data_IF_454548718311
#
_entry.id   IF_454548718311
#
_cell.length_a   1.000
_cell.length_b   1.000
_cell.length_c   1.000
_cell.angle_alpha   90.00
_cell.angle_beta   90.00
_cell.angle_gamma   90.00
#
_symmetry.space_group_name_H-M   'P 1'
#
loop_
_entity.id
_entity.type
_entity.pdbx_description
1 polymer ?
#
# COMPACT_ATOMS: atom_id res chain seq x y z
N UNK A 1 0.24 7.54 -29.06
CA UNK A 1 -1.57 7.27 -28.80
C UNK A 1 -2.37 8.03 -27.92
N UNK A 2 -2.52 9.80 -28.05
CA UNK A 2 -2.88 10.77 -26.87
C UNK A 2 -4.01 10.53 -26.55
N UNK A 3 -4.69 9.78 -27.14
CA UNK A 3 -6.13 9.82 -27.00
C UNK A 3 -6.37 8.74 -25.71
N UNK A 4 -5.72 7.71 -25.80
CA UNK A 4 -6.07 6.63 -24.61
C UNK A 4 -5.33 7.30 -23.15
N UNK A 5 -4.08 8.14 -23.11
CA UNK A 5 -3.51 9.08 -22.56
C UNK A 5 -4.53 10.39 -22.45
N UNK A 6 -5.26 10.86 -22.91
CA UNK A 6 -6.41 11.70 -22.15
C UNK A 6 -7.41 11.32 -21.93
N UNK A 7 -7.62 9.98 -22.45
CA UNK A 7 -8.96 9.09 -21.71
C UNK A 7 -8.68 8.32 -19.76
N UNK A 8 -7.23 8.12 -19.91
CA UNK A 8 -7.01 7.83 -18.44
C UNK A 8 -6.83 8.75 -17.43
N UNK A 9 -6.40 9.88 -18.02
CA UNK A 9 -6.64 11.29 -17.26
C UNK A 9 -7.62 11.68 -16.87
N UNK A 10 -8.67 11.92 -17.79
CA UNK A 10 -10.04 11.89 -17.59
C UNK A 10 -10.87 11.03 -16.75
N UNK A 11 -10.43 9.65 -16.93
CA UNK A 11 -10.75 8.68 -16.08
C UNK A 11 -10.56 8.89 -14.57
N UNK A 12 -9.27 9.39 -14.06
CA UNK A 12 -8.18 9.78 -12.80
C UNK A 12 -8.99 10.42 -12.42
N UNK A 13 -9.50 12.18 -12.71
CA UNK A 13 -10.54 12.68 -12.11
C UNK A 13 -11.87 12.43 -11.57
N UNK A 14 -12.53 11.63 -12.64
CA UNK A 14 -13.79 11.03 -12.50
C UNK A 14 -13.70 9.87 -11.50
N UNK A 15 -12.89 8.89 -11.14
CA UNK A 15 -13.26 7.75 -9.83
C UNK A 15 -13.49 7.89 -8.54
N UNK A 16 -13.10 9.55 -8.19
CA UNK A 16 -13.91 10.49 -7.20
C UNK A 16 -15.34 10.97 -7.23
N UNK A 17 -16.38 10.53 -7.72
CA UNK A 17 -17.65 10.89 -8.42
C UNK A 17 -18.22 9.77 -8.79
N UNK A 18 -17.78 8.67 -9.88
CA UNK A 18 -18.38 7.92 -10.21
C UNK A 18 -19.15 6.90 -9.11
N UNK A 19 -20.23 6.10 -9.59
CA UNK A 19 -20.74 5.50 -8.63
C UNK A 19 -19.58 3.58 -8.49
N UNK A 20 -19.53 3.32 -7.30
CA UNK A 20 -18.68 2.41 -7.37
C UNK A 20 -19.12 1.14 -7.56
N UNK A 21 -20.02 0.52 -8.39
CA UNK A 21 -20.09 -0.51 -9.24
C UNK A 21 -19.36 -0.24 -10.43
N UNK A 22 -19.39 1.19 -11.27
CA UNK A 22 -18.64 1.12 -12.40
C UNK A 22 -17.08 0.68 -12.12
N UNK A 23 -16.56 0.99 -11.01
CA UNK A 23 -15.30 0.58 -10.49
C UNK A 23 -15.18 -0.60 -10.23
N UNK A 24 -15.85 -1.63 -9.16
CA UNK A 24 -15.79 -2.56 -8.67
C UNK A 24 -16.32 -4.25 -9.44
N UNK A 25 -17.65 -3.66 -10.33
CA UNK A 25 -18.31 -4.31 -10.64
C UNK A 25 -18.29 -4.81 -11.88
N UNK A 26 -17.11 -3.99 -12.77
CA UNK A 26 -17.13 -3.91 -14.04
C UNK A 26 -15.28 -4.49 -14.10
N UNK A 27 -14.83 -4.49 -15.39
CA UNK A 27 -13.57 -4.80 -15.73
C UNK A 27 -12.48 -3.66 -15.48
N UNK A 28 -12.83 -2.32 -14.98
CA UNK A 28 -12.26 -1.41 -14.82
C UNK A 28 -10.77 -1.92 -14.44
N UNK A 29 -10.67 -2.42 -13.00
CA UNK A 29 -9.45 -2.42 -12.34
C UNK A 29 -8.10 -3.49 -13.15
N UNK A 30 -8.96 -4.62 -13.46
CA UNK A 30 -8.41 -5.51 -14.36
C UNK A 30 -7.98 -4.58 -15.33
N UNK A 31 -9.21 -4.10 -15.77
CA UNK A 31 -7.89 -3.69 -18.17
C UNK A 31 -7.30 -2.81 -17.42
N UNK A 32 -7.31 -1.63 -16.58
CA UNK A 32 -6.28 -0.64 -15.51
C UNK A 32 -4.58 -1.52 -15.60
N UNK A 33 -4.80 -2.69 -14.77
CA UNK A 33 -3.51 -3.36 -14.19
C UNK A 33 -2.83 -3.69 -15.55
N UNK A 34 -3.49 -4.73 -16.57
CA UNK A 34 -3.43 -5.50 -17.84
C UNK A 34 -2.94 -5.28 -19.08
N UNK A 35 -3.84 -4.03 -18.90
CA UNK A 35 -3.42 -3.55 -20.39
C UNK A 35 -2.97 -1.90 -20.40
N UNK A 36 -2.80 -1.19 -19.40
CA UNK A 36 -2.10 0.01 -19.42
C UNK A 36 -0.94 -0.21 -18.61
N UNK A 37 -1.04 -0.69 -17.43
CA UNK A 37 0.20 -0.28 -16.02
C UNK A 37 1.60 -0.79 -16.98
N UNK A 38 1.81 -2.16 -17.44
CA UNK A 38 2.84 -1.78 -17.98
C UNK A 38 3.28 -1.45 -18.97
N UNK A 39 2.87 -0.43 -19.34
CA UNK A 39 3.40 0.22 -21.01
C UNK A 39 3.68 1.52 -20.35
N UNK A 40 4.91 1.73 -21.11
CA UNK A 40 5.42 2.99 -20.10
C UNK A 40 4.84 4.08 -19.61
N UNK A 41 4.58 4.72 -21.38
CA UNK A 41 3.62 5.58 -21.84
C UNK A 41 2.21 6.36 -20.64
N UNK A 42 1.81 5.12 -20.02
CA UNK A 42 0.77 4.81 -19.45
C UNK A 42 0.56 4.33 -17.84
N UNK A 43 1.95 3.93 -18.12
CA UNK A 43 2.13 3.70 -16.78
C UNK A 43 2.02 4.12 -14.93
N UNK A 44 2.43 5.62 -15.52
CA UNK A 44 2.28 6.71 -14.20
C UNK A 44 0.28 6.90 -13.79
N UNK A 45 -0.15 7.35 -14.77
CA UNK A 45 -1.51 7.44 -14.79
C UNK A 45 -2.31 6.76 -14.52
N UNK A 46 -2.08 5.17 -14.43
CA UNK A 46 -2.34 4.06 -14.65
C UNK A 46 -2.63 3.75 -12.93
N UNK A 47 -1.11 3.84 -12.59
CA UNK A 47 -0.73 3.68 -11.17
C UNK A 47 -1.38 4.38 -10.53
N UNK A 48 -1.43 5.83 -10.84
CA UNK A 48 -2.57 7.35 -10.25
C UNK A 48 -4.06 6.71 -10.01
N UNK A 49 -4.56 5.96 -10.70
CA UNK A 49 -5.83 5.72 -10.74
C UNK A 49 -5.72 4.67 -9.87
N UNK A 50 -5.11 3.50 -10.15
CA UNK A 50 -5.14 1.86 -9.00
C UNK A 50 -4.92 2.80 -7.38
N UNK A 51 -4.04 3.93 -7.41
CA UNK A 51 -3.95 4.66 -6.00
C UNK A 51 -5.33 5.47 -5.23
N UNK A 52 -6.08 6.20 -6.71
CA UNK A 52 -7.46 6.12 -6.12
C UNK A 52 -8.71 5.18 -5.86
N UNK A 53 -8.76 4.66 -6.64
CA UNK A 53 -9.18 2.90 -6.23
C UNK A 53 -8.72 2.47 -4.70
N UNK A 54 -7.61 2.16 -4.82
CA UNK A 54 -7.29 1.77 -3.29
C UNK A 54 -7.19 2.76 -2.15
N UNK A 55 -7.90 4.05 -2.25
CA UNK A 55 -8.23 4.63 -1.00
C UNK A 55 -9.73 4.89 -0.73
N UNK A 56 -10.71 4.12 -1.59
CA UNK A 56 -11.79 3.81 -1.07
C UNK A 56 -12.03 3.04 0.05
N UNK A 57 -13.01 3.44 1.22
CA UNK A 57 -12.86 2.97 1.88
C UNK A 57 -14.56 2.26 2.39
N UNK A 58 -14.46 0.95 1.94
CA UNK A 58 -15.92 0.46 1.61
C UNK A 58 -15.87 -1.38 1.78
N UNK A 59 -16.33 -1.58 2.74
CA UNK A 59 -16.69 -3.34 3.13
C UNK A 59 -17.20 -4.09 2.16
N UNK A 60 -17.96 -4.10 1.01
CA UNK A 60 -18.67 -4.26 0.18
C UNK A 60 -18.08 -5.20 -0.73
N UNK A 61 -16.77 -4.47 -1.22
CA UNK A 61 -15.94 -4.76 -2.41
C UNK A 61 -14.94 -5.54 -1.80
N UNK A 62 -14.57 -6.41 -0.59
CA UNK A 62 -13.20 -7.06 -0.42
C UNK A 62 -12.42 -8.13 -1.20
N UNK A 63 -13.24 -8.50 -1.88
CA UNK A 63 -12.45 -9.51 -3.11
C UNK A 63 -12.04 -8.44 -3.84
N UNK A 64 -12.71 -7.05 -4.71
CA UNK A 64 -11.95 -6.87 -5.75
C UNK A 64 -10.58 -5.96 -4.87
N UNK A 65 -10.63 -5.63 -3.83
CA UNK A 65 -9.22 -5.09 -3.36
C UNK A 65 -8.24 -5.80 -2.99
N UNK A 66 -8.75 -7.06 -2.26
CA UNK A 66 -7.57 -7.96 -2.38
C UNK A 66 -6.57 -8.19 -3.47
N UNK A 67 -7.95 -9.02 -5.08
CA UNK A 67 -7.33 -8.63 -6.71
C UNK A 67 -6.46 -7.24 -6.99
N UNK A 68 -6.79 -6.04 -6.45
CA UNK A 68 -6.33 -5.02 -6.38
C UNK A 68 -5.14 -5.19 -6.57
N UNK A 69 -4.63 -5.34 -5.30
CA UNK A 69 -3.22 -5.50 -4.56
C UNK A 69 -2.40 -6.48 -5.27
N UNK A 70 -3.14 -7.79 -5.36
CA UNK A 70 -2.27 -8.86 -5.81
C UNK A 70 -1.75 -8.63 -7.21
N UNK A 71 -3.02 -8.29 -8.23
CA UNK A 71 -2.31 -8.53 -9.21
C UNK A 71 -1.78 -7.21 -9.81
N UNK A 72 -1.54 -5.98 -8.86
CA UNK A 72 -0.59 -4.92 -9.37
C UNK A 72 0.47 -5.76 -8.95
N UNK A 73 0.91 -5.90 -7.93
CA UNK A 73 1.98 -6.82 -7.37
C UNK A 73 2.72 -7.87 -8.27
N UNK A 74 2.05 -8.55 -8.68
CA UNK A 74 2.13 -9.55 -10.07
C UNK A 74 2.90 -8.94 -11.36
N UNK A 75 1.83 -7.20 -11.42
CA UNK A 75 2.15 -6.91 -12.93
C UNK A 75 3.85 -6.11 -12.21
N UNK A 76 3.69 -5.27 -10.91
CA UNK A 76 5.33 -4.96 -10.44
C UNK A 76 6.58 -5.41 -10.34
N UNK A 77 6.16 -7.20 -9.65
CA UNK A 77 7.31 -7.89 -9.92
C UNK A 77 8.11 -8.03 -11.15
N UNK A 78 7.23 -7.88 -12.21
CA UNK A 78 7.76 -8.17 -13.74
C UNK A 78 8.74 -7.12 -14.25
N UNK A 79 7.99 -6.09 -13.78
CA UNK A 79 8.06 -4.18 -14.39
C UNK A 79 10.26 -3.33 -13.15
N UNK A 80 9.84 -4.32 -11.93
CA UNK A 80 10.78 -3.95 -10.85
C UNK A 80 11.08 -4.69 -10.45
N UNK A 81 12.14 -6.16 -10.59
CA UNK A 81 12.30 -6.93 -10.21
C UNK A 81 12.81 -6.20 -8.29
N UNK A 82 12.09 -7.11 -6.78
CA UNK A 82 12.48 -6.79 -5.85
C UNK A 82 14.33 -6.64 -5.13
N UNK A 83 15.03 -7.38 -6.49
CA UNK A 83 16.46 -7.46 -6.28
C UNK A 83 16.79 -5.99 -6.80
N UNK A 84 16.18 -5.12 -7.38
CA UNK A 84 16.37 -4.23 -7.83
C UNK A 84 16.96 -3.00 -7.00
N UNK A 85 17.97 -2.40 -7.06
CA UNK A 85 18.42 -1.21 -6.33
C UNK A 85 17.75 0.07 -6.64
N UNK A 86 16.75 0.26 -6.17
CA UNK A 86 15.51 1.68 -6.69
C UNK A 86 16.30 2.75 -5.94
N UNK A 87 16.98 2.97 -5.43
CA UNK A 87 17.55 4.21 -4.94
C UNK A 87 18.48 4.67 -6.23
N UNK A 88 19.40 3.57 -6.84
CA UNK A 88 20.65 3.81 -8.09
C UNK A 88 19.80 4.32 -9.01
N UNK A 89 18.31 3.30 -9.07
CA UNK A 89 17.61 2.86 -10.32
C UNK A 89 16.67 4.78 -10.65
N UNK A 90 16.93 4.99 -9.06
CA UNK A 90 15.91 6.39 -8.78
C UNK A 90 17.00 7.62 -9.18
N UNK A 91 18.04 7.44 -8.97
CA UNK A 91 19.15 8.52 -9.20
C UNK A 91 19.45 8.69 -10.99
N UNK A 92 19.32 7.49 -11.90
CA UNK A 92 19.96 7.02 -12.87
C UNK A 92 18.60 7.66 -14.19
N UNK A 93 17.30 7.46 -13.20
CA UNK A 93 16.13 7.89 -13.82
C UNK A 93 15.89 9.03 -14.68
N UNK A 94 15.32 9.57 -15.20
CA UNK A 94 15.03 10.49 -15.92
C UNK A 94 13.19 11.01 -15.31
N UNK A 95 12.62 11.53 -15.13
CA UNK A 95 11.31 12.44 -14.59
C UNK A 95 10.42 11.35 -14.82
N UNK A 96 10.24 10.25 -15.85
CA UNK A 96 8.89 9.48 -15.80
C UNK A 96 9.31 8.33 -14.98
N UNK A 97 10.27 7.74 -14.92
CA UNK A 97 10.39 7.25 -13.81
C UNK A 97 10.97 6.99 -12.70
N UNK A 98 11.51 8.12 -12.37
CA UNK A 98 11.11 8.87 -10.79
C UNK A 98 9.76 9.00 -10.86
N UNK A 99 8.72 9.81 -11.34
CA UNK A 99 7.71 9.96 -11.27
C UNK A 99 6.82 8.32 -10.89
N UNK A 100 7.28 7.50 -11.22
CA UNK A 100 6.78 6.26 -11.55
C UNK A 100 7.03 5.50 -9.66
N UNK A 101 8.31 6.15 -9.38
CA UNK A 101 8.45 5.15 -7.98
C UNK A 101 8.13 6.32 -7.21
N UNK A 102 7.84 7.35 -7.02
CA UNK A 102 6.71 8.37 -6.44
C UNK A 102 5.44 7.98 -6.18
N UNK A 103 4.76 7.24 -7.78
CA UNK A 103 3.38 6.82 -7.27
C UNK A 103 3.42 5.59 -6.79
N UNK A 104 4.43 4.82 -7.05
CA UNK A 104 4.70 3.57 -6.28
C UNK A 104 4.03 3.35 -4.92
N UNK A 105 5.14 4.56 -4.07
CA UNK A 105 5.10 5.17 -2.51
C UNK A 105 3.92 5.37 -2.39
N UNK A 106 3.08 6.20 -3.27
CA UNK A 106 1.71 6.38 -3.18
C UNK A 106 0.82 5.09 -2.68
N UNK A 107 0.69 4.32 -4.04
CA UNK A 107 -0.11 3.27 -4.15
C UNK A 107 -0.01 2.18 -3.06
N UNK A 108 0.83 2.33 -2.31
CA UNK A 108 1.35 1.35 -1.62
C UNK A 108 1.38 1.61 -0.15
N UNK A 109 1.53 3.05 -0.27
CA UNK A 109 1.59 3.62 1.51
C UNK A 109 -0.18 3.79 1.42
N UNK A 110 -1.19 4.11 0.86
CA UNK A 110 -2.68 4.18 0.35
C UNK A 110 -3.14 2.86 0.86
N UNK A 111 -2.97 1.85 -0.27
CA UNK A 111 -3.45 0.71 0.39
C UNK A 111 -3.13 -0.22 1.34
N UNK A 112 -2.01 -0.02 2.05
CA UNK A 112 -1.81 -0.66 2.88
C UNK A 112 -2.44 -0.08 4.28
N UNK A 113 -2.07 1.09 4.47
CA UNK A 113 -3.04 2.29 5.43
C UNK A 113 -4.69 1.90 5.48
N UNK A 114 -5.25 1.78 4.38
CA UNK A 114 -6.85 1.86 4.06
C UNK A 114 -7.28 -0.11 4.36
N UNK A 115 -6.19 -0.84 3.70
CA UNK A 115 -6.46 -2.54 3.49
C UNK A 115 -5.84 -3.29 3.57
N UNK A 116 -4.75 -3.19 4.67
CA UNK A 116 -3.46 -3.86 5.30
C UNK A 116 -3.96 -5.01 5.94
N UNK A 117 -5.06 -4.89 6.82
CA UNK A 117 -5.59 -5.89 7.90
C UNK A 117 -6.88 -6.46 6.69
N UNK A 118 -6.97 -6.29 6.21
CA UNK A 118 -7.93 -7.34 5.32
C UNK A 118 -6.93 -8.24 3.86
N UNK A 119 -5.52 -8.41 3.87
CA UNK A 119 -4.40 -8.80 3.41
C UNK A 119 -4.23 -9.59 4.45
N UNK A 120 -3.90 -9.28 5.66
CA UNK A 120 -3.14 -10.40 6.86
C UNK A 120 -4.45 -11.33 7.05
N UNK A 121 -5.81 -10.99 7.12
CA UNK A 121 -6.44 -11.77 7.79
C UNK A 121 -7.23 -12.76 6.61
N UNK A 122 -7.14 -12.74 4.95
CA UNK A 122 -6.99 -13.53 4.07
C UNK A 122 -5.72 -14.18 3.93
N UNK A 123 -4.68 -14.21 4.92
CA UNK A 123 -3.31 -14.96 5.03
C UNK A 123 -2.36 -14.81 3.57
N UNK A 124 -2.66 -13.64 3.31
CA UNK A 124 -1.54 -13.60 1.78
C UNK A 124 -0.20 -12.72 2.39
N UNK A 125 -0.18 -13.63 3.16
CA UNK A 125 1.51 -13.03 4.14
C UNK A 125 2.75 -12.47 2.92
N UNK A 126 2.46 -13.48 1.76
CA UNK A 126 3.88 -13.66 0.92
C UNK A 126 3.76 -11.93 0.21
N UNK A 127 2.31 -11.41 -0.27
CA UNK A 127 2.29 -10.83 -1.08
C UNK A 127 2.51 -9.31 0.22
N UNK A 128 1.96 -9.38 1.14
CA UNK A 128 2.10 -8.29 2.07
C UNK A 128 3.92 -8.10 2.45
N UNK A 129 4.67 -9.11 2.77
CA UNK A 129 5.85 -8.58 2.76
C UNK A 129 6.37 -8.90 1.58
N UNK A 130 5.69 -8.82 0.35
CA UNK A 130 6.81 -8.08 -1.10
C UNK A 130 6.54 -6.56 -0.96
N UNK A 131 4.85 -6.50 -0.25
CA UNK A 131 4.42 -4.81 -0.34
C UNK A 131 5.41 -4.22 0.48
N UNK A 132 5.69 -4.57 1.40
CA UNK A 132 6.44 -3.94 2.29
C UNK A 132 8.16 -4.21 2.24
N UNK A 133 8.51 -5.10 1.60
CA UNK A 133 9.62 -4.90 0.94
C UNK A 133 9.77 -3.83 0.00
N UNK A 134 9.38 -3.78 -1.25
CA UNK A 134 9.09 -2.38 -2.30
C UNK A 134 9.50 -1.22 -0.80
N UNK A 135 8.28 -0.84 -0.02
CA UNK A 135 8.30 0.38 0.51
C UNK A 135 9.79 0.41 1.31
N UNK A 136 10.44 -0.58 1.67
CA UNK A 136 11.66 -0.39 2.49
C UNK A 136 13.01 -0.21 1.36
N UNK A 137 12.62 -0.40 0.31
CA UNK A 137 13.68 -0.29 -1.01
C UNK A 137 13.04 1.15 -1.05
N UNK A 138 12.10 1.64 -1.57
CA UNK A 138 11.75 3.05 -2.00
C UNK A 138 12.24 4.01 -0.64
N UNK A 139 11.85 4.00 0.14
CA UNK A 139 12.84 4.19 1.65
C UNK A 139 13.70 5.26 1.26
N UNK A 140 14.84 4.10 0.85
CA UNK A 140 16.16 4.30 0.62
C UNK A 140 16.32 5.04 -0.69
N UNK A 141 15.35 5.72 -1.15
CA UNK A 141 15.74 6.62 -2.02
C UNK A 141 16.49 8.16 -1.63
N UNK A 142 17.32 9.26 -2.26
CA UNK A 142 17.58 10.08 -1.75
C UNK A 142 17.06 11.59 -2.33
N UNK A 143 15.53 11.01 -1.84
CA UNK A 143 14.43 12.14 -2.43
C UNK A 143 13.35 12.38 -1.47
N UNK A 144 13.34 13.86 -0.55
CA UNK A 144 12.58 14.25 0.28
C UNK A 144 11.28 13.92 0.90
N UNK A 145 10.38 13.84 -0.75
CA UNK A 145 9.00 14.46 -1.03
C UNK A 145 8.81 12.19 -0.69
N UNK A 146 9.31 11.69 -1.12
CA UNK A 146 9.12 10.26 -1.27
C UNK A 146 9.13 9.47 -0.31
N UNK A 147 10.43 10.08 0.93
CA UNK A 147 10.86 9.68 2.12
C UNK A 147 9.87 9.92 2.75
N UNK A 148 9.03 11.20 3.24
CA UNK A 148 8.07 11.58 3.36
C UNK A 148 6.55 10.53 3.65
N UNK A 149 6.20 10.11 2.20
CA UNK A 149 5.63 9.71 2.20
C UNK A 149 5.40 7.99 2.88
N UNK A 150 6.64 7.60 2.43
CA UNK A 150 7.12 6.40 3.32
C UNK A 150 7.08 6.69 4.95
N UNK A 151 7.51 7.37 5.37
CA UNK A 151 7.58 7.76 6.97
C UNK A 151 6.44 7.82 6.98
N UNK A 152 5.38 8.12 6.72
CA UNK A 152 4.02 8.80 7.29
C UNK A 152 3.23 6.95 7.96
N UNK A 153 3.72 6.46 6.24
CA UNK A 153 3.38 4.96 6.38
C UNK A 153 3.74 4.21 7.61
N UNK A 154 4.93 4.15 7.68
CA UNK A 154 6.07 3.73 8.92
C UNK A 154 5.59 4.10 10.39
N UNK A 155 5.36 5.48 10.18
CA UNK A 155 4.85 6.67 11.53
C UNK A 155 2.79 5.26 11.77
N UNK A 156 2.41 5.36 10.99
CA UNK A 156 1.38 4.70 11.02
C UNK A 156 1.19 3.49 11.52
N UNK A 157 1.98 2.72 10.84
CA UNK A 157 2.18 0.93 11.12
C UNK A 157 2.83 0.96 12.73
N UNK A 158 3.57 1.74 13.36
CA UNK A 158 4.23 1.84 14.08
C UNK A 158 3.65 1.98 15.36
N UNK A 159 2.77 3.10 15.15
CA UNK A 159 1.53 3.25 16.68
C UNK A 159 0.83 2.59 16.62
N UNK A 160 0.17 1.97 15.67
CA UNK A 160 -1.01 0.63 15.36
C UNK A 160 -0.43 -0.82 15.87
N UNK A 161 1.17 -0.92 15.85
CA UNK A 161 1.38 -2.19 16.39
C UNK A 161 1.82 -1.66 17.89
N UNK A 162 2.04 -0.93 18.41
CA UNK A 162 1.83 -0.18 19.23
C UNK A 162 0.98 -0.66 20.05
N UNK A 163 -0.07 0.58 19.75
CA UNK A 163 -1.52 0.37 20.29
C UNK A 163 -1.85 -1.02 21.03
N UNK A 164 -1.29 -2.22 20.18
CA UNK A 164 -1.83 -3.68 19.93
C UNK A 164 -0.73 -4.27 21.42
N UNK A 165 0.64 -3.57 21.49
CA UNK A 165 1.54 -4.33 22.43
C UNK A 165 1.59 -3.52 23.76
N UNK A 166 0.79 -3.02 24.26
CA UNK A 166 1.06 -2.04 25.52
C UNK A 166 0.42 -2.54 26.90
N UNK A 167 -0.16 -3.79 27.03
CA UNK A 167 -0.44 -4.88 27.93
C UNK A 167 -0.02 -6.17 27.99
N UNK A 168 1.08 -6.72 27.42
CA UNK A 168 1.11 -8.00 27.53
C UNK A 168 2.00 -8.44 29.17
N UNK A 169 2.62 -7.01 29.84
CA UNK A 169 3.69 -7.21 30.55
C UNK A 169 3.07 -6.32 32.03
N UNK A 170 1.87 -6.07 31.83
CA UNK A 170 1.50 -5.52 33.18
C UNK A 170 0.61 -6.51 34.12
N UNK A 171 0.98 -7.51 33.68
CA UNK A 171 0.08 -8.67 34.43
C UNK A 171 0.70 -9.50 35.86
N UNK A 172 2.02 -9.14 35.95
CA UNK A 172 2.71 -10.17 37.40
C UNK A 172 3.64 -9.24 38.36
N UNK A 173 3.23 -7.69 38.25
CA UNK A 173 3.48 -7.11 39.62
C UNK A 173 2.66 -6.96 40.49
N UNK A 174 1.31 -7.21 40.06
CA UNK A 174 0.00 -6.42 41.35
C UNK A 174 -0.05 -8.14 42.19
N UNK A 175 0.01 -9.09 41.99
CA UNK A 175 -0.36 -10.17 42.78
C UNK A 175 0.67 -10.20 43.73
N UNK A 176 1.93 -9.85 44.04
CA UNK A 176 2.28 -10.35 44.92
C UNK A 176 2.65 -9.03 46.26
N UNK A 177 1.39 -8.89 46.57
CA UNK A 177 1.39 -7.92 47.79
C UNK A 177 0.17 -8.19 48.58
N UNK A 178 -0.34 -9.53 48.48
CA UNK A 178 -1.07 -10.00 49.58
C UNK A 178 -1.24 -11.79 50.35
N UNK A 179 0.65 -11.94 50.51
CA UNK A 179 0.43 -13.35 51.20
C UNK A 179 1.60 -12.87 52.61
N UNK A 180 1.74 -11.79 53.28
CA UNK A 180 2.16 -11.52 54.34
C UNK A 180 1.54 -10.89 55.24
N UNK A 181 0.53 -11.40 55.92
CA UNK A 181 -0.11 -10.32 56.59
C UNK A 181 -1.23 -11.32 57.18
N UNK A 182 -1.25 -12.59 57.65
CA UNK A 182 -2.20 -13.31 58.77
C UNK A 182 -1.09 -14.46 59.24
N UNK A 183 -0.19 -13.93 60.65
CA UNK A 183 0.06 -14.27 61.78
C UNK A 183 -0.36 -13.10 62.97
N UNK A 184 -1.58 -12.88 63.99
CA UNK A 184 -1.49 -12.52 65.28
C UNK A 184 -2.48 -12.54 65.60
N UNK A 185 -3.14 -12.93 66.71
CA UNK A 185 -4.16 -13.03 67.28
C UNK A 185 -5.73 -14.16 66.55
#
# INVERSE_FOLDING_TARGET
APLVDATLHTLLRFLNWIPLGYIFEMKLISTLIFKFLNVPMFRNVTLSCLTEIAGVTVSNYEEQFVALLVQTMEQLEAMLPLTTNIREAYAAGRDQEQVFIQNLALFLCTYLKEHGQLIERRGLTNTLMNALRYLVLISEVEEVEIFKICLEFWNALAADLYKVAPCAHSGSLYGMRKSLGRKAL
#
